data_IF_325333251984
#
_entry.id   IF_325333251984
#
_cell.length_a   1.000
_cell.length_b   1.000
_cell.length_c   1.000
_cell.angle_alpha   90.00
_cell.angle_beta   90.00
_cell.angle_gamma   90.00
#
_symmetry.space_group_name_H-M   'P 1'
#
loop_
_entity.id
_entity.type
_entity.pdbx_description
1 polymer ?
#
# COMPACT_ATOMS: atom_id res chain seq x y z
N UNK A 1 -7.83 -7.80 -25.45
CA UNK A 1 -8.64 -8.25 -24.56
C UNK A 1 -9.28 -6.76 -23.78
N UNK A 2 -10.60 -7.10 -23.72
CA UNK A 2 -11.17 -5.90 -23.01
C UNK A 2 -10.54 -5.54 -21.54
N UNK A 3 -10.11 -4.38 -20.82
CA UNK A 3 -9.94 -4.82 -19.58
C UNK A 3 -10.72 -4.65 -18.59
N UNK A 4 -10.58 -5.89 -17.69
CA UNK A 4 -11.60 -6.15 -16.71
C UNK A 4 -10.93 -5.21 -15.42
N UNK A 5 -11.11 -4.55 -14.50
CA UNK A 5 -10.74 -3.74 -13.22
C UNK A 5 -11.27 -4.80 -11.99
N UNK A 6 -11.98 -5.58 -12.46
CA UNK A 6 -12.45 -6.30 -10.83
C UNK A 6 -11.85 -7.07 -10.20
N UNK A 7 -10.71 -7.71 -11.50
CA UNK A 7 -9.47 -8.85 -11.13
C UNK A 7 -8.37 -8.48 -10.77
N UNK A 8 -8.02 -7.20 -10.59
CA UNK A 8 -7.06 -6.59 -10.90
C UNK A 8 -6.56 -6.07 -9.09
N UNK A 9 -7.17 -6.87 -8.01
CA UNK A 9 -6.49 -6.60 -6.49
C UNK A 9 -5.73 -6.97 -6.25
N UNK A 10 -4.81 -6.69 -5.33
CA UNK A 10 -3.51 -6.22 -4.73
C UNK A 10 -3.97 -7.06 -2.80
N UNK A 11 -3.16 -8.07 -2.67
CA UNK A 11 -3.12 -8.15 -1.52
C UNK A 11 -1.56 -8.15 -0.91
N UNK A 12 -1.93 -6.49 0.29
CA UNK A 12 -0.23 -6.11 0.68
C UNK A 12 -0.39 -6.75 2.15
N UNK A 13 0.43 -7.85 2.42
CA UNK A 13 1.19 -7.95 3.92
C UNK A 13 1.75 -6.48 4.67
N UNK A 14 1.30 -6.57 5.74
CA UNK A 14 1.84 -5.19 6.55
C UNK A 14 1.78 -5.46 7.89
N UNK A 15 2.42 -5.08 8.55
CA UNK A 15 2.15 -4.67 10.32
C UNK A 15 1.04 -4.21 10.40
N UNK A 16 0.11 -3.73 11.69
CA UNK A 16 -0.72 -3.37 12.33
C UNK A 16 -0.27 -3.11 13.86
N UNK A 17 -0.16 -2.07 14.18
CA UNK A 17 -0.54 -1.47 16.02
C UNK A 17 -1.82 -1.56 16.33
N UNK A 18 -1.79 -2.26 17.20
CA UNK A 18 -3.84 -2.94 17.32
C UNK A 18 -3.32 -1.53 18.79
N UNK A 19 -4.20 -0.58 18.71
CA UNK A 19 -4.55 0.39 20.24
C UNK A 19 -5.73 -0.06 20.60
N UNK A 20 -5.50 -0.72 21.76
CA UNK A 20 -7.09 -1.33 22.67
C UNK A 20 -7.95 0.08 22.73
N UNK A 21 -7.76 1.04 22.55
CA UNK A 21 -8.56 2.12 22.90
C UNK A 21 -8.06 3.08 22.10
N UNK A 22 -9.64 3.64 21.33
CA UNK A 22 -9.95 4.39 20.39
C UNK A 22 -9.07 5.92 20.84
N UNK A 23 -9.71 5.97 22.16
CA UNK A 23 -8.94 7.55 22.74
C UNK A 23 -7.57 8.08 22.47
N UNK A 24 -6.80 6.77 22.49
CA UNK A 24 -5.54 7.00 22.63
C UNK A 24 -5.19 6.80 20.84
N UNK A 25 -5.59 6.29 20.26
CA UNK A 25 -5.72 6.36 18.62
C UNK A 25 -5.01 7.23 18.00
N UNK A 26 -4.92 8.62 18.36
CA UNK A 26 -4.85 10.04 17.67
C UNK A 26 -3.19 10.36 18.21
N UNK A 27 -2.71 9.77 19.17
CA UNK A 27 -1.63 10.09 20.49
C UNK A 27 -0.38 8.86 19.13
N UNK A 28 -1.09 8.13 19.02
CA UNK A 28 -0.59 6.40 18.37
C UNK A 28 0.12 7.08 16.85
N UNK A 29 -1.45 7.48 15.91
CA UNK A 29 -0.60 8.15 14.54
C UNK A 29 0.20 8.38 14.63
N UNK A 30 0.36 9.69 15.30
CA UNK A 30 0.85 10.79 15.68
C UNK A 30 2.28 10.65 15.73
N UNK A 31 2.41 9.23 16.61
CA UNK A 31 3.93 8.45 16.97
C UNK A 31 4.43 7.77 15.97
N UNK A 32 3.82 7.34 15.25
CA UNK A 32 3.94 6.14 14.04
C UNK A 32 3.81 6.65 12.35
N UNK A 33 3.44 8.12 12.32
CA UNK A 33 3.25 8.58 11.44
C UNK A 33 4.35 8.41 10.21
N UNK A 34 5.81 8.46 11.01
CA UNK A 34 6.66 8.27 10.22
C UNK A 34 6.91 6.51 9.49
N UNK A 35 6.13 5.93 10.29
CA UNK A 35 6.19 4.07 10.54
C UNK A 35 5.24 3.71 9.47
N UNK A 36 3.97 4.61 9.31
CA UNK A 36 2.65 3.88 8.98
C UNK A 36 2.96 3.55 7.48
N UNK A 37 1.93 2.79 6.23
CA UNK A 37 2.18 2.39 5.17
C UNK A 37 1.36 3.22 3.92
N UNK A 38 2.63 3.55 3.27
CA UNK A 38 2.57 4.56 2.55
C UNK A 38 1.52 4.19 1.51
N UNK A 39 0.00 4.11 1.85
CA UNK A 39 -0.60 3.39 0.30
C UNK A 39 -1.61 5.01 -0.30
N UNK A 40 -1.85 5.06 -1.69
CA UNK A 40 -2.56 5.96 -1.56
C UNK A 40 -4.19 5.55 -1.35
N UNK A 41 -4.65 6.43 -1.68
CA UNK A 41 -6.44 6.48 -1.04
C UNK A 41 -6.57 5.59 -0.26
N UNK A 42 -5.88 4.96 0.61
CA UNK A 42 -6.33 4.11 2.03
C UNK A 42 -6.06 4.42 3.14
N UNK A 43 -7.17 4.21 3.97
CA UNK A 43 -7.25 4.75 5.39
C UNK A 43 -6.01 3.86 6.10
N UNK A 44 -5.59 4.40 6.81
CA UNK A 44 -4.45 4.53 7.46
C UNK A 44 -4.51 3.74 9.24
N UNK A 45 -6.15 4.16 9.49
CA UNK A 45 -6.58 3.60 10.93
C UNK A 45 -7.88 2.84 10.33
N UNK A 46 -7.98 1.25 10.60
CA UNK A 46 -9.20 1.00 10.70
C UNK A 46 -9.55 0.44 12.08
N UNK A 47 -10.59 0.23 12.21
CA UNK A 47 -11.73 -0.72 13.26
C UNK A 47 -10.84 -2.21 13.02
N UNK A 48 -10.72 -2.50 14.49
CA UNK A 48 -10.63 -3.88 14.58
C UNK A 48 -11.71 -5.22 14.54
N UNK A 49 -11.14 -6.18 13.41
CA UNK A 49 -12.85 -6.57 13.47
C UNK A 49 -13.39 -7.43 14.77
N UNK A 50 -12.04 -7.34 15.37
CA UNK A 50 -12.71 -8.53 16.68
C UNK A 50 -12.92 -7.55 18.12
N UNK A 51 -12.65 -6.19 18.03
CA UNK A 51 -12.75 -5.27 18.78
C UNK A 51 -13.63 -4.00 18.43
N UNK A 52 -14.49 -3.54 18.80
CA UNK A 52 -14.95 -2.20 18.76
C UNK A 52 -14.24 -1.12 19.04
N UNK A 53 -13.63 -1.52 20.19
CA UNK A 53 -13.27 -0.48 21.10
C UNK A 53 -11.44 -0.24 20.39
N UNK A 54 -10.74 -0.86 20.07
CA UNK A 54 -10.07 -0.98 19.10
C UNK A 54 -9.55 -0.47 18.13
N UNK A 55 -8.28 0.05 17.84
CA UNK A 55 -8.43 0.52 16.08
C UNK A 55 -6.81 0.04 15.76
N UNK A 56 -6.80 -0.06 14.30
CA UNK A 56 -5.27 -1.06 13.83
C UNK A 56 -4.66 -0.14 13.40
N UNK A 57 -3.61 0.34 13.22
CA UNK A 57 -2.82 1.36 12.63
C UNK A 57 -1.98 0.52 11.51
N UNK A 58 -1.42 1.27 10.58
CA UNK A 58 -0.99 0.13 9.40
C UNK A 58 0.05 0.80 9.18
N UNK A 59 0.92 -0.13 9.76
CA UNK A 59 2.64 0.24 9.58
C UNK A 59 3.21 0.09 8.30
N UNK A 60 4.05 0.69 7.53
CA UNK A 60 5.01 0.67 6.52
C UNK A 60 5.64 -0.90 6.52
N UNK A 61 5.75 -1.46 5.05
CA UNK A 61 6.27 -3.28 5.12
C UNK A 61 7.91 -2.24 4.71
N UNK A 62 8.56 -3.64 5.08
CA UNK A 62 9.81 -3.70 4.27
C UNK A 62 9.78 -4.57 3.16
N UNK A 63 10.46 -4.07 2.09
CA UNK A 63 10.85 -4.52 0.70
C UNK A 63 10.64 -6.60 0.63
N UNK A 64 9.93 -7.27 -0.39
CA UNK A 64 9.59 -8.14 -0.07
C UNK A 64 9.24 -9.25 1.11
N UNK A 65 8.31 -8.84 1.77
CA UNK A 65 7.62 -9.18 2.96
C UNK A 65 6.17 -9.83 1.85
N UNK A 66 6.23 -11.04 2.30
CA UNK A 66 6.00 -12.14 1.57
C UNK A 66 4.41 -12.53 2.79
N UNK A 67 4.74 -12.62 3.60
CA UNK A 67 3.89 -13.28 4.89
C UNK A 67 3.48 -11.67 6.09
N UNK A 68 2.42 -11.65 6.78
CA UNK A 68 1.85 -10.96 7.84
C UNK A 68 2.72 -11.26 8.87
N UNK A 69 3.15 -12.37 8.87
CA UNK A 69 3.98 -12.64 10.01
C UNK A 69 5.35 -11.89 10.23
N UNK A 70 6.27 -11.83 8.61
CA UNK A 70 7.58 -11.59 8.76
C UNK A 70 7.20 -9.71 8.76
N UNK A 71 6.32 -9.33 8.56
CA UNK A 71 5.66 -7.59 8.62
C UNK A 71 6.16 -7.11 10.04
N UNK A 72 5.83 -8.07 11.14
CA UNK A 72 5.63 -7.88 12.31
C UNK A 72 6.68 -7.48 12.69
N UNK A 73 8.03 -8.57 11.97
CA UNK A 73 9.08 -8.31 12.56
C UNK A 73 9.79 -7.46 12.20
N UNK A 74 9.61 -7.06 11.03
CA UNK A 74 10.54 -5.92 10.31
C UNK A 74 9.64 -4.47 10.41
N UNK A 75 8.22 -4.57 11.42
CA UNK A 75 8.32 -3.55 11.72
C UNK A 75 8.86 -3.76 13.12
N UNK A 76 9.20 -4.26 14.25
CA UNK A 76 10.17 -4.63 15.25
C UNK A 76 11.73 -3.96 15.06
N UNK A 77 12.11 -4.00 13.86
CA UNK A 77 13.57 -4.06 13.71
C UNK A 77 13.61 -2.22 13.45
N UNK A 78 12.22 -1.70 12.52
CA UNK A 78 12.50 -0.56 11.81
C UNK A 78 11.93 1.01 13.30
N UNK A 79 11.24 0.55 13.99
CA UNK A 79 10.91 0.79 14.79
C UNK A 79 11.29 1.08 16.17
N UNK A 80 11.84 2.33 16.87
CA UNK A 80 12.62 2.82 17.91
C UNK A 80 12.29 1.92 19.40
N UNK A 81 13.33 1.37 19.61
CA UNK A 81 13.39 0.79 21.37
C UNK A 81 12.52 1.80 22.18
N UNK A 82 12.55 2.46 21.97
CA UNK A 82 11.26 3.51 23.18
C UNK A 82 10.70 3.10 22.41
N UNK A 83 10.24 2.99 21.70
CA UNK A 83 8.75 3.34 21.02
C UNK A 83 8.05 2.09 21.24
N UNK A 84 8.94 0.94 21.38
CA UNK A 84 8.17 -0.64 21.17
C UNK A 84 8.15 -0.66 22.59
N UNK A 85 8.48 0.26 24.06
CA UNK A 85 8.55 -0.09 24.92
C UNK A 85 7.13 0.50 25.04
N UNK A 86 6.86 1.91 24.77
CA UNK A 86 6.01 2.55 24.75
C UNK A 86 4.71 1.75 24.51
N UNK A 87 5.05 0.98 23.16
CA UNK A 87 3.79 -0.37 22.80
C UNK A 87 3.72 -0.99 23.81
N UNK A 88 4.58 -1.56 24.21
CA UNK A 88 4.29 -2.53 25.27
C UNK A 88 3.61 -2.09 26.47
N UNK A 89 4.03 -0.78 27.13
CA UNK A 89 3.28 -0.21 28.55
C UNK A 89 2.09 -0.25 28.46
N UNK A 90 1.27 0.38 27.39
CA UNK A 90 0.04 0.83 26.84
C UNK A 90 -0.81 -0.47 26.52
N UNK A 91 -0.11 -1.64 26.16
CA UNK A 91 -0.83 -3.09 25.47
C UNK A 91 -1.25 -2.37 24.24
N UNK A 92 0.06 -1.73 23.10
CA UNK A 92 -0.79 -1.64 22.09
C UNK A 92 0.64 -2.81 21.22
N UNK A 93 -0.99 -3.94 20.78
CA UNK A 93 0.39 -5.26 20.22
C UNK A 93 0.05 -5.07 18.45
N UNK A 94 1.40 -5.18 17.82
CA UNK A 94 2.07 -5.32 16.89
C UNK A 94 1.47 -6.84 16.69
N UNK A 95 0.67 -6.59 15.47
CA UNK A 95 -0.12 -7.70 14.43
C UNK A 95 0.23 -7.69 13.13
N UNK A 96 0.24 -8.72 12.22
CA UNK A 96 -0.17 -9.14 10.97
C UNK A 96 -1.29 -8.80 10.52
N UNK A 97 -0.94 -7.94 9.19
CA UNK A 97 -2.44 -7.60 8.94
C UNK A 97 -2.75 -7.45 6.99
N UNK A 98 -3.57 -7.83 6.24
CA UNK A 98 -3.15 -7.85 5.31
C UNK A 98 -4.24 -6.65 4.65
N UNK A 99 -4.09 -6.18 3.53
CA UNK A 99 -4.67 -5.27 2.88
C UNK A 99 -5.00 -5.39 1.34
N UNK A 100 -6.36 -5.45 1.87
CA UNK A 100 -6.89 -5.44 -0.11
C UNK A 100 -6.91 -4.51 -0.70
N UNK A 101 -5.93 -4.16 -1.54
CA UNK A 101 -5.90 -3.02 -2.68
C UNK A 101 -6.83 -3.32 -3.59
N UNK A 102 -7.72 -2.09 -4.45
CA UNK A 102 -8.65 -2.67 -5.44
C UNK A 102 -8.08 -2.10 -6.58
N UNK A 103 -8.61 -2.08 -7.71
CA UNK A 103 -7.91 -1.50 -9.02
C UNK A 103 -8.04 0.26 -8.90
N UNK A 104 -8.95 1.11 -7.89
CA UNK A 104 -8.49 2.41 -7.52
C UNK A 104 -7.42 2.55 -7.11
N UNK A 105 -6.61 1.87 -6.12
CA UNK A 105 -5.93 2.36 -4.97
C UNK A 105 -4.26 1.81 -5.93
N UNK A 106 -4.62 0.75 -7.35
CA UNK A 106 -3.23 0.68 -7.46
C UNK A 106 -3.11 1.76 -8.97
N UNK A 107 -1.58 2.00 -8.42
CA UNK A 107 -0.49 2.80 -9.44
C UNK A 107 -0.83 2.11 -10.86
N UNK A 108 -0.53 3.27 -11.95
CA UNK A 108 -0.54 2.81 -13.30
C UNK A 108 0.94 1.36 -13.54
N UNK A 109 1.82 2.24 -12.78
CA UNK A 109 2.88 0.64 -13.39
C UNK A 109 2.24 -0.22 -12.52
N UNK A 110 1.69 -0.68 -11.52
CA UNK A 110 1.31 -1.91 -10.69
C UNK A 110 0.20 -2.69 -11.90
N UNK A 111 -0.51 -1.79 -12.34
CA UNK A 111 -1.65 -2.56 -13.28
C UNK A 111 -1.27 -2.77 -14.22
N UNK A 112 -0.41 -1.74 -15.40
CA UNK A 112 0.46 -2.79 -16.47
C UNK A 112 1.23 -3.84 -16.31
N UNK A 113 2.10 -3.93 -15.36
CA UNK A 113 2.95 -5.46 -14.71
C UNK A 113 2.08 -6.20 -15.48
N UNK A 114 0.95 -6.57 -14.51
CA UNK A 114 -0.13 -7.23 -14.92
C UNK A 114 -0.93 -7.81 -16.29
N UNK A 115 -1.06 -6.73 -16.57
CA UNK A 115 -1.53 -6.80 -18.05
C UNK A 115 -0.57 -7.28 -19.25
N UNK A 116 0.40 -6.61 -18.80
CA UNK A 116 1.89 -6.85 -19.61
C UNK A 116 2.56 -8.17 -19.70
N UNK A 117 2.98 -8.84 -20.99
CA UNK A 117 3.94 -9.78 -20.73
C UNK A 117 4.95 -9.65 -19.54
N UNK A 118 4.87 -11.17 -19.12
CA UNK A 118 6.45 -11.61 -18.21
C UNK A 118 7.63 -10.65 -18.87
N UNK A 119 8.58 -10.14 -18.53
CA UNK A 119 10.06 -9.84 -18.80
C UNK A 119 9.66 -8.27 -19.85
N UNK A 120 8.67 -7.80 -19.74
CA UNK A 120 8.86 -6.58 -20.50
C UNK A 120 8.67 -5.27 -19.18
N UNK A 121 10.05 -4.38 -19.46
CA UNK A 121 10.28 -3.27 -18.28
C UNK A 121 9.05 -2.31 -18.72
N UNK A 122 8.31 -2.17 -17.81
CA UNK A 122 7.29 -1.60 -17.47
C UNK A 122 7.54 0.05 -17.09
N UNK A 123 7.60 0.97 -17.99
CA UNK A 123 8.06 2.35 -18.03
C UNK A 123 6.88 3.74 -18.05
N UNK A 124 6.42 4.15 -16.85
CA UNK A 124 5.18 4.74 -17.17
C UNK A 124 4.91 6.04 -16.45
N UNK A 125 6.54 6.56 -16.35
CA UNK A 125 6.79 8.02 -16.39
C UNK A 125 5.83 8.81 -17.46
N UNK A 126 5.32 9.83 -17.26
CA UNK A 126 4.76 10.61 -17.80
C UNK A 126 4.76 11.88 -17.23
N UNK A 127 4.68 13.11 -18.46
CA UNK A 127 4.53 14.53 -17.90
C UNK A 127 3.15 15.03 -18.76
N UNK A 128 2.92 15.51 -17.92
CA UNK A 128 1.68 16.30 -17.88
C UNK A 128 1.47 18.32 -18.60
N UNK A 129 1.21 18.19 -19.50
CA UNK A 129 1.50 19.69 -20.16
C UNK A 129 0.19 20.39 -20.46
N UNK A 130 -0.46 21.09 -19.68
CA UNK A 130 -2.21 21.38 -19.30
C UNK A 130 -2.88 20.10 -19.34
N UNK A 131 -4.06 19.84 -20.01
CA UNK A 131 -4.45 18.37 -20.55
C UNK A 131 -3.80 17.37 -21.22
N UNK A 132 -2.82 17.82 -21.14
CA UNK A 132 -1.79 16.90 -23.09
C UNK A 132 -1.27 16.24 -21.59
N UNK A 133 -1.40 14.33 -21.76
CA UNK A 133 -0.15 13.75 -21.34
C UNK A 133 0.91 13.57 -22.09
N UNK A 134 2.09 13.37 -22.08
CA UNK A 134 3.35 12.97 -22.97
C UNK A 134 4.12 11.60 -22.58
N UNK A 135 3.68 10.68 -22.97
CA UNK A 135 4.43 9.48 -22.88
C UNK A 135 5.52 9.43 -23.64
N UNK A 136 6.68 8.74 -22.82
CA UNK A 136 7.64 7.95 -23.54
C UNK A 136 7.74 7.02 -23.34
N UNK A 137 7.14 6.23 -24.33
CA UNK A 137 6.94 4.68 -24.32
C UNK A 137 8.25 4.44 -25.76
N UNK A 138 9.13 3.37 -25.06
CA UNK A 138 9.59 2.44 -25.64
C UNK A 138 8.91 1.65 -26.65
N UNK A 139 10.00 1.17 -27.53
CA UNK A 139 9.47 0.10 -28.73
C UNK A 139 9.04 -0.87 -28.73
N UNK A 140 9.59 -1.37 -27.21
CA UNK A 140 8.97 -2.82 -26.93
C UNK A 140 7.71 -2.85 -26.49
N UNK A 141 7.24 -1.36 -25.92
CA UNK A 141 6.07 -0.99 -25.30
C UNK A 141 4.98 -0.63 -26.52
N UNK A 142 5.46 -0.08 -27.38
CA UNK A 142 4.41 0.22 -28.68
C UNK A 142 3.63 -0.65 -28.95
N UNK A 143 3.55 -1.73 -28.97
CA UNK A 143 2.70 -2.69 -29.41
C UNK A 143 1.37 -2.15 -28.26
N UNK A 144 1.86 -2.01 -27.10
CA UNK A 144 0.53 -1.94 -25.85
C UNK A 144 0.22 -0.30 -26.04
N UNK A 145 0.70 0.30 -26.77
CA UNK A 145 0.63 1.65 -26.72
C UNK A 145 -0.97 2.48 -26.56
N UNK A 146 -2.16 1.88 -27.05
CA UNK A 146 -3.38 2.41 -27.12
C UNK A 146 -3.95 1.42 -25.72
N UNK A 147 -3.42 0.54 -25.03
CA UNK A 147 -3.56 -0.01 -23.61
C UNK A 147 -3.28 0.74 -22.48
N UNK A 148 -1.79 1.31 -22.55
CA UNK A 148 -1.41 2.96 -21.65
C UNK A 148 -1.68 3.59 -21.94
N UNK A 149 -1.84 4.30 -22.88
CA UNK A 149 -3.12 5.71 -23.02
C UNK A 149 -4.05 5.84 -22.46
N UNK A 150 -5.12 4.66 -22.97
CA UNK A 150 -6.58 4.51 -21.74
C UNK A 150 -6.44 3.85 -20.55
N UNK A 151 -5.28 3.49 -19.41
CA UNK A 151 -5.09 2.98 -18.34
C UNK A 151 -4.87 4.73 -18.02
N UNK A 152 -3.77 5.24 -18.47
CA UNK A 152 -3.20 6.70 -17.91
C UNK A 152 -4.33 8.25 -17.72
N UNK A 153 -5.27 7.56 -18.67
CA UNK A 153 -6.16 8.22 -18.95
C UNK A 153 -7.57 8.16 -17.99
N UNK A 154 -7.58 6.85 -17.90
CA UNK A 154 -8.61 6.55 -16.57
C UNK A 154 -8.35 6.72 -14.97
N UNK A 155 -6.81 7.21 -14.86
CA UNK A 155 -6.14 7.07 -13.53
C UNK A 155 -5.73 8.34 -12.86
#
# INVERSE_FOLDING_TARGET
AAFDPAGMGEEVHCCAARVPDARHTQRWVKALRRHTLPLPKTRQVLRDPDDDRARLVLLGREEGCAAAAEAVEGAKKRLPDELLRQLEEEGVALLGYTVRLEYEQLGVEQVLRRLLPAGVDVQTSFETIGHVAHLNIRDELLPYRALIGRLVLDK
#
